data_IF_740838304934
#
_entry.id   IF_740838304934
#
_cell.length_a   1.000
_cell.length_b   1.000
_cell.length_c   1.000
_cell.angle_alpha   90.00
_cell.angle_beta   90.00
_cell.angle_gamma   90.00
#
_symmetry.space_group_name_H-M   'P 1'
#
loop_
_entity.id
_entity.type
_entity.pdbx_description
1 polymer ?
#
# COMPACT_ATOMS: atom_id res chain seq x y z
N UNK A 1 16.79 -1.20 26.48
CA UNK A 1 16.79 -1.76 25.76
C UNK A 1 17.08 -3.68 25.81
N UNK A 2 17.16 -4.46 27.01
CA UNK A 2 17.28 -5.49 27.61
C UNK A 2 16.39 -6.67 27.09
N UNK A 3 15.10 -5.80 26.12
CA UNK A 3 14.30 -6.91 26.03
C UNK A 3 13.17 -6.77 24.61
N UNK A 4 13.87 -5.73 23.66
CA UNK A 4 13.56 -4.98 22.47
C UNK A 4 14.30 -4.74 21.76
N UNK A 5 15.16 -5.31 20.87
CA UNK A 5 16.05 -4.48 20.01
C UNK A 5 15.42 -3.36 19.46
N UNK A 6 14.03 -3.59 18.79
CA UNK A 6 13.26 -2.08 18.35
C UNK A 6 13.91 -1.01 18.72
N UNK A 7 13.97 -1.19 19.91
CA UNK A 7 13.76 0.42 21.37
C UNK A 7 15.59 0.62 21.43
N UNK A 8 16.27 0.00 20.53
CA UNK A 8 18.40 0.64 20.27
C UNK A 8 17.73 1.34 19.52
N UNK A 9 18.52 2.60 19.26
CA UNK A 9 18.81 3.70 18.71
C UNK A 9 19.81 3.47 17.92
N UNK A 10 20.38 2.34 17.59
CA UNK A 10 20.90 1.65 16.31
C UNK A 10 20.24 1.09 15.74
N UNK A 11 18.99 0.35 15.88
CA UNK A 11 18.29 0.11 15.09
C UNK A 11 17.54 0.48 13.78
N UNK A 12 17.64 0.97 13.01
CA UNK A 12 17.53 1.41 11.85
C UNK A 12 16.24 0.95 11.45
N UNK A 13 14.99 1.82 11.67
CA UNK A 13 13.59 1.26 11.34
C UNK A 13 13.81 1.25 10.26
N UNK A 14 13.99 1.99 9.18
CA UNK A 14 13.53 2.46 7.77
C UNK A 14 13.91 1.15 6.65
N UNK A 15 14.81 0.63 7.45
CA UNK A 15 15.16 -0.95 6.64
C UNK A 15 14.92 -2.17 7.59
N UNK A 16 15.28 -2.12 8.54
CA UNK A 16 15.03 -3.47 9.58
C UNK A 16 13.37 -3.14 10.83
N UNK A 17 12.94 -2.54 10.74
CA UNK A 17 11.67 -2.03 10.89
C UNK A 17 10.56 -2.71 10.14
N UNK A 18 9.97 -3.60 10.57
CA UNK A 18 8.85 -4.75 10.09
C UNK A 18 7.50 -4.45 10.21
N UNK A 19 6.59 -3.38 9.58
CA UNK A 19 4.81 -2.83 10.02
C UNK A 19 4.40 -3.53 9.33
N UNK A 20 3.35 -3.67 9.45
CA UNK A 20 1.79 -3.58 9.17
C UNK A 20 0.90 -2.15 8.97
N UNK A 21 1.08 -1.56 7.82
CA UNK A 21 0.96 0.08 7.72
C UNK A 21 -0.20 0.31 7.36
N UNK A 22 -1.07 -0.94 7.39
CA UNK A 22 -2.72 -0.51 6.62
C UNK A 22 -2.95 0.39 5.53
N UNK A 23 -4.09 1.29 5.88
CA UNK A 23 -4.97 1.67 4.61
C UNK A 23 -3.39 2.26 3.67
N UNK A 24 -2.41 2.50 3.78
CA UNK A 24 -1.64 2.85 2.92
C UNK A 24 -1.70 2.12 1.66
N UNK A 25 -1.70 0.45 1.74
CA UNK A 25 -1.91 -0.47 1.19
C UNK A 25 -2.79 -0.02 0.33
N UNK A 26 -3.72 0.75 0.08
CA UNK A 26 -5.26 0.34 -0.65
C UNK A 26 -5.19 0.75 -2.06
N UNK A 27 -4.05 1.82 -2.10
CA UNK A 27 -3.48 2.33 -3.50
C UNK A 27 -3.30 1.40 -4.64
N UNK A 28 -2.34 0.38 -4.21
CA UNK A 28 -1.66 -1.00 -4.97
C UNK A 28 -2.88 -1.86 -5.86
N UNK A 29 -3.90 -2.42 -4.75
CA UNK A 29 -5.23 -3.09 -5.34
C UNK A 29 -5.30 -2.04 -6.87
N UNK A 30 -6.10 -0.87 -6.25
CA UNK A 30 -6.47 0.35 -7.32
C UNK A 30 -5.33 0.59 -8.73
N UNK A 31 -4.42 1.15 -8.47
CA UNK A 31 -3.28 1.14 -9.48
C UNK A 31 -3.49 -0.63 -10.78
N UNK A 32 -3.19 -1.50 -9.93
CA UNK A 32 -3.54 -2.96 -10.40
C UNK A 32 -4.85 -2.91 -10.97
N UNK A 33 -5.75 -2.59 -10.63
CA UNK A 33 -7.36 -2.35 -11.35
C UNK A 33 -7.37 -1.47 -12.51
N UNK A 34 -6.65 -0.24 -12.35
CA UNK A 34 -6.50 0.57 -13.53
C UNK A 34 -5.50 0.11 -14.29
N UNK A 35 -4.66 -0.67 -13.96
CA UNK A 35 -3.11 -1.21 -14.97
C UNK A 35 -4.13 -2.25 -15.93
N UNK A 36 -4.76 -2.87 -15.45
CA UNK A 36 -5.76 -3.85 -16.13
C UNK A 36 -7.24 -3.68 -16.34
N UNK A 37 -7.17 -2.51 -16.60
CA UNK A 37 -8.59 -1.86 -17.09
C UNK A 37 -9.70 -2.59 -16.54
N UNK A 38 -9.54 -3.35 -15.64
CA UNK A 38 -10.64 -3.77 -15.26
C UNK A 38 -11.40 -2.86 -14.08
N UNK A 39 -11.13 -1.72 -13.96
CA UNK A 39 -11.61 -0.41 -13.73
C UNK A 39 -11.26 0.38 -13.99
N UNK A 40 -12.24 1.47 -13.55
CA UNK A 40 -11.58 3.10 -13.94
C UNK A 40 -11.67 4.26 -12.99
N UNK A 41 -11.78 5.23 -12.63
CA UNK A 41 -11.82 6.08 -11.47
C UNK A 41 -13.34 6.17 -11.07
N UNK A 42 -13.84 6.40 -11.90
CA UNK A 42 -15.63 6.21 -12.05
C UNK A 42 -16.39 5.21 -11.78
N UNK A 43 -15.45 3.61 -11.65
CA UNK A 43 -15.94 2.39 -11.69
C UNK A 43 -16.64 2.33 -10.17
N UNK A 44 -18.21 2.26 -9.77
CA UNK A 44 -18.79 2.17 -8.70
C UNK A 44 -18.92 0.55 -7.74
N UNK A 45 -18.43 0.58 -6.69
CA UNK A 45 -18.49 -0.53 -6.30
C UNK A 45 -20.06 -0.68 -5.10
N UNK A 46 -20.74 -1.44 -4.68
CA UNK A 46 -21.15 -1.27 -3.86
C UNK A 46 -20.92 -1.65 -2.57
N UNK A 47 -20.77 -0.50 -1.51
CA UNK A 47 -20.13 -0.19 0.00
C UNK A 47 -21.32 -0.51 1.11
N UNK A 48 -22.56 -0.77 0.82
CA UNK A 48 -23.56 -0.46 1.74
C UNK A 48 -23.32 -1.34 2.80
N UNK A 49 -23.23 -2.85 2.72
CA UNK A 49 -23.09 -4.14 4.02
C UNK A 49 -21.95 -4.20 3.84
N UNK A 50 -21.29 -4.40 5.04
CA UNK A 50 -19.83 -5.31 5.46
C UNK A 50 -19.64 -6.80 4.61
N UNK A 51 -18.68 -7.13 4.53
CA UNK A 51 -18.14 -7.88 3.62
C UNK A 51 -17.65 -9.34 4.96
N UNK A 52 -18.27 -10.57 4.82
CA UNK A 52 -18.22 -11.93 5.49
C UNK A 52 -17.04 -12.38 5.09
N UNK A 53 -16.10 -12.95 4.93
CA UNK A 53 -15.24 -13.75 4.39
C UNK A 53 -14.26 -14.78 5.67
N UNK A 54 -14.69 -15.99 5.37
CA UNK A 54 -14.06 -16.92 6.45
C UNK A 54 -14.40 -17.15 7.84
N UNK A 55 -15.61 -16.58 7.72
CA UNK A 55 -15.97 -16.08 9.53
C UNK A 55 -15.59 -14.41 9.53
N UNK A 56 -14.83 -13.98 9.39
CA UNK A 56 -14.47 -12.70 9.37
C UNK A 56 -15.09 -11.54 8.81
N UNK A 57 -15.76 -10.19 9.14
CA UNK A 57 -16.19 -9.07 8.96
C UNK A 57 -15.37 -8.32 9.13
N UNK A 58 -15.29 -7.80 7.20
CA UNK A 58 -15.15 -6.40 6.82
C UNK A 58 -15.24 -5.11 7.04
N UNK A 59 -15.23 -3.99 7.68
CA UNK A 59 -16.30 -2.71 7.75
C UNK A 59 -15.79 -1.94 7.52
N UNK A 60 -15.97 -0.76 7.10
CA UNK A 60 -15.47 0.91 6.53
C UNK A 60 -15.40 1.34 7.98
N UNK A 61 -14.75 2.46 8.53
CA UNK A 61 -15.11 2.83 9.92
C UNK A 61 -15.78 3.85 10.13
N UNK A 62 -16.62 4.12 9.32
CA UNK A 62 -17.90 4.54 8.82
C UNK A 62 -18.80 4.24 7.79
N UNK A 63 -20.50 4.59 7.54
CA UNK A 63 -20.92 4.68 6.47
C UNK A 63 -20.55 5.76 5.71
N UNK A 64 -20.29 5.37 4.22
CA UNK A 64 -19.90 6.42 3.55
C UNK A 64 -21.04 6.30 1.78
N UNK A 65 -22.16 5.69 2.41
CA UNK A 65 -23.32 5.34 0.77
C UNK A 65 -23.11 4.27 0.68
N UNK A 66 -23.97 3.96 -0.19
CA UNK A 66 -24.56 2.42 -0.79
C UNK A 66 -23.29 2.11 -1.77
N UNK A 67 -22.80 3.32 -2.43
CA UNK A 67 -21.85 2.81 -3.69
C UNK A 67 -20.74 3.79 -3.69
N UNK A 68 -19.57 3.54 -3.70
CA UNK A 68 -18.27 4.28 -3.55
C UNK A 68 -18.20 4.37 -5.42
N UNK A 69 -17.31 5.14 -5.81
CA UNK A 69 -16.43 5.19 -6.96
C UNK A 69 -15.31 4.96 -6.59
N UNK A 70 -14.57 4.06 -7.79
CA UNK A 70 -12.73 3.87 -7.09
C UNK A 70 -12.27 5.09 -6.40
N UNK A 71 -12.44 6.19 -6.64
CA UNK A 71 -11.63 7.58 -6.71
C UNK A 71 -12.06 7.62 -5.41
N UNK A 72 -13.30 7.89 -4.70
CA UNK A 72 -13.98 7.78 -3.39
C UNK A 72 -13.49 6.95 -2.45
N UNK A 73 -13.23 5.42 -3.41
CA UNK A 73 -12.54 4.79 -2.36
C UNK A 73 -11.49 4.83 -1.53
N UNK A 74 -10.90 5.53 -2.34
CA UNK A 74 -9.11 6.31 -1.87
C UNK A 74 -9.53 7.24 -0.98
N UNK A 75 -10.08 8.29 -1.68
CA UNK A 75 -10.17 9.68 -0.94
C UNK A 75 -11.14 9.19 0.71
N UNK A 76 -12.07 8.57 0.34
CA UNK A 76 -12.42 7.98 1.72
C UNK A 76 -11.67 7.28 3.14
N UNK A 77 -10.80 6.57 1.96
CA UNK A 77 -10.29 5.39 2.92
C UNK A 77 -11.17 4.02 2.75
N UNK A 78 -12.02 3.29 2.03
CA UNK A 78 -13.04 2.47 2.30
C UNK A 78 -12.19 1.21 2.09
N UNK A 79 -12.42 0.39 3.62
CA UNK A 79 -11.73 -1.28 3.33
C UNK A 79 -12.91 -2.21 2.52
N UNK A 80 -14.44 -1.87 2.72
CA UNK A 80 -15.33 -2.17 1.88
C UNK A 80 -14.51 -2.66 0.08
N UNK A 81 -14.75 -1.21 -0.39
CA UNK A 81 -14.34 -0.84 -1.47
C UNK A 81 -13.57 -1.33 -2.34
N UNK A 82 -12.38 -1.71 -1.37
CA UNK A 82 -10.96 -1.98 -1.56
C UNK A 82 -10.77 -3.32 -1.82
N UNK A 83 -11.37 -3.94 -0.42
CA UNK A 83 -11.50 -5.58 -1.18
C UNK A 83 -12.55 -6.16 -2.35
N UNK A 84 -13.57 -5.44 -2.26
CA UNK A 84 -14.43 -5.50 -3.60
C UNK A 84 -13.68 -5.41 -5.11
N UNK A 85 -12.78 -4.51 -4.96
CA UNK A 85 -11.65 -4.13 -6.05
C UNK A 85 -10.91 -5.58 -6.07
N UNK A 86 -10.43 -5.93 -5.31
CA UNK A 86 -9.68 -6.86 -4.87
C UNK A 86 -10.12 -8.10 -5.34
N UNK A 87 -11.32 -8.69 -5.12
CA UNK A 87 -12.04 -9.89 -5.37
C UNK A 87 -11.90 -9.63 -6.54
N UNK A 88 -12.47 -8.38 -7.24
CA UNK A 88 -12.31 -8.88 -9.07
C UNK A 88 -10.98 -8.82 -9.94
N UNK A 89 -9.89 -8.78 -9.10
CA UNK A 89 -8.27 -8.91 -9.39
C UNK A 89 -7.74 -10.25 -8.93
N UNK A 90 -8.31 -11.25 -8.59
CA UNK A 90 -8.05 -12.12 -7.54
C UNK A 90 -6.56 -12.30 -6.90
N UNK A 91 -6.27 -13.27 -6.15
CA UNK A 91 -5.43 -13.24 -5.41
C UNK A 91 -3.74 -13.52 -5.85
N UNK A 92 -3.83 -14.29 -7.28
CA UNK A 92 -2.40 -14.51 -7.82
C UNK A 92 -2.12 -13.23 -8.51
N UNK A 93 -2.95 -11.93 -9.35
CA UNK A 93 -3.00 -11.04 -9.99
C UNK A 93 -2.13 -10.11 -8.87
N UNK A 94 -2.87 -9.90 -7.74
CA UNK A 94 -2.33 -9.54 -6.35
C UNK A 94 -1.19 -9.21 -5.77
N UNK A 95 -0.68 -10.50 -5.81
CA UNK A 95 0.51 -11.11 -4.98
C UNK A 95 2.04 -11.19 -6.18
N UNK A 96 1.27 -11.36 -6.99
CA UNK A 96 2.63 -11.26 -8.71
C UNK A 96 2.80 -9.43 -8.39
N UNK A 97 1.37 -8.42 -8.76
CA UNK A 97 1.87 -7.06 -8.63
C UNK A 97 2.80 -6.79 -7.24
N UNK A 98 2.30 -7.49 -6.18
CA UNK A 98 2.97 -6.77 -5.08
C UNK A 98 4.91 -7.49 -4.94
N UNK A 99 4.86 -8.37 -5.59
CA UNK A 99 6.07 -8.51 -5.80
C UNK A 99 6.86 -7.86 -7.11
N UNK A 100 6.44 -7.53 -8.09
CA UNK A 100 6.78 -6.43 -8.86
C UNK A 100 7.25 -5.66 -8.07
N UNK A 101 6.22 -4.77 -7.64
CA UNK A 101 6.95 -3.38 -6.42
C UNK A 101 7.47 -3.57 -5.51
N UNK A 102 8.41 -5.07 -5.26
CA UNK A 102 8.93 -5.16 -4.39
C UNK A 102 8.22 -5.09 -2.70
N UNK A 103 7.54 -5.48 -2.83
CA UNK A 103 6.74 -5.43 -1.54
C UNK A 103 6.82 -6.88 -0.69
N UNK A 104 7.59 -7.89 -1.58
CA UNK A 104 7.51 -9.57 -1.33
C UNK A 104 9.15 -9.69 -0.78
N UNK A 105 9.78 -9.27 -1.66
CA UNK A 105 11.28 -9.66 -1.50
C UNK A 105 11.86 -8.77 -0.71
N UNK A 106 13.46 -9.39 -0.64
CA UNK A 106 14.31 -8.12 0.38
C UNK A 106 14.60 -6.82 -0.67
N UNK A 107 14.86 -5.90 -0.05
CA UNK A 107 15.36 -4.44 -0.71
C UNK A 107 16.38 -4.79 -1.28
N UNK A 108 16.97 -4.05 -1.94
CA UNK A 108 18.31 -4.25 -2.87
C UNK A 108 19.25 -2.75 -2.32
N UNK A 109 19.04 -1.85 -0.89
CA UNK A 109 19.61 -0.79 -0.51
C UNK A 109 21.13 -1.76 -0.01
N UNK A 110 21.96 -0.79 -0.40
CA UNK A 110 23.25 -1.39 0.09
C UNK A 110 23.61 -1.09 1.48
N UNK A 111 23.01 -1.54 2.53
CA UNK A 111 23.05 -1.33 3.83
C UNK A 111 23.57 -2.83 4.26
N UNK A 112 24.48 -3.00 5.33
CA UNK A 112 24.63 -4.33 5.80
C UNK A 112 22.96 -4.56 6.90
N UNK A 113 22.27 -3.85 7.06
CA UNK A 113 21.63 -3.96 7.72
C UNK A 113 20.20 -4.63 7.27
N UNK A 114 20.11 -4.44 5.87
CA UNK A 114 19.25 -4.91 4.80
C UNK A 114 19.51 -6.51 4.92
N UNK A 115 20.44 -7.13 5.43
CA UNK A 115 20.91 -8.39 4.99
C UNK A 115 19.77 -9.13 6.01
N UNK A 116 18.96 -10.36 5.54
CA UNK A 116 17.90 -11.03 6.59
C UNK A 116 16.66 -10.40 6.71
N UNK A 117 16.92 -9.13 6.50
CA UNK A 117 15.57 -8.47 6.69
C UNK A 117 14.49 -8.76 5.60
N UNK A 118 13.11 -9.57 5.64
CA UNK A 118 12.23 -10.00 4.87
C UNK A 118 11.09 -9.17 4.85
N UNK A 119 10.15 -9.20 4.44
CA UNK A 119 8.73 -8.45 4.48
C UNK A 119 7.77 -9.91 5.02
N UNK A 120 7.10 -9.32 5.83
CA UNK A 120 6.28 -10.78 6.23
C UNK A 120 5.17 -10.87 5.16
N UNK A 121 4.51 -11.83 4.74
CA UNK A 121 3.48 -11.89 3.67
C UNK A 121 2.81 -12.91 4.39
N UNK A 122 1.15 -13.61 3.84
CA UNK A 122 0.69 -14.95 3.82
C UNK A 122 1.63 -15.81 3.29
N UNK A 123 1.24 -16.79 3.76
CA UNK A 123 1.40 -18.09 4.00
C UNK A 123 1.08 -18.55 2.56
N UNK A 124 0.04 -18.31 2.63
CA UNK A 124 -1.37 -18.60 1.32
C UNK A 124 -1.95 -17.42 1.34
N UNK A 125 -2.39 -17.01 0.05
CA UNK A 125 -2.84 -15.98 -0.54
C UNK A 125 -4.27 -16.64 -0.87
N UNK A 126 -5.37 -16.71 -0.04
CA UNK A 126 -6.93 -17.39 0.38
C UNK A 126 -7.82 -16.22 0.60
N UNK A 127 -9.28 -16.41 -0.01
CA UNK A 127 -9.64 -15.01 -0.34
C UNK A 127 -9.90 -13.99 0.82
N UNK A 128 -9.57 -14.61 2.09
CA UNK A 128 -9.29 -13.52 3.74
C UNK A 128 -7.83 -12.58 3.57
N UNK A 129 -6.93 -13.85 3.73
CA UNK A 129 -5.64 -13.17 3.41
C UNK A 129 -5.24 -11.87 1.88
N UNK A 130 -6.06 -12.58 1.27
CA UNK A 130 -5.84 -11.32 -0.06
C UNK A 130 -6.82 -10.60 0.63
N UNK A 131 -7.80 -10.52 1.05
CA UNK A 131 -8.46 -9.32 1.16
C UNK A 131 -8.01 -8.53 2.27
N UNK A 132 -7.56 -9.28 3.53
CA UNK A 132 -6.41 -7.95 4.61
C UNK A 132 -5.48 -7.76 3.45
N UNK A 133 -4.53 -8.22 3.42
CA UNK A 133 -3.39 -7.61 2.69
C UNK A 133 -3.76 -6.21 1.79
N UNK A 134 -4.85 -6.88 0.83
CA UNK A 134 -5.49 -5.41 0.16
C UNK A 134 -5.08 -3.99 0.36
N UNK A 135 -5.67 -3.89 2.08
CA UNK A 135 -5.56 -2.69 2.91
C UNK A 135 -4.50 -3.09 4.34
N UNK A 136 -3.71 -3.35 4.07
CA UNK A 136 -2.27 -3.39 4.63
C UNK A 136 -2.17 -4.51 5.88
N UNK A 137 -2.88 -5.44 6.43
CA UNK A 137 -2.82 -6.16 7.04
C UNK A 137 -2.61 -7.66 6.77
N UNK A 138 -1.88 -8.39 7.80
CA UNK A 138 -1.53 -9.86 7.68
C UNK A 138 -0.12 -9.35 6.25
N UNK A 139 0.18 -8.36 6.07
CA UNK A 139 1.33 -8.49 4.95
C UNK A 139 2.08 -6.89 5.77
N UNK A 140 3.26 -7.00 6.39
CA UNK A 140 4.22 -6.14 6.76
C UNK A 140 5.77 -5.88 5.67
N UNK A 141 5.84 -4.77 5.91
CA UNK A 141 7.10 -4.36 5.15
C UNK A 141 7.92 -3.02 6.24
N UNK A 142 8.81 -3.19 5.66
CA UNK A 142 9.77 -1.53 5.90
C UNK A 142 9.60 -0.45 5.39
N UNK A 143 9.79 0.56 5.75
CA UNK A 143 9.43 1.88 5.39
C UNK A 143 10.19 1.96 3.81
N UNK A 144 11.38 1.51 3.60
CA UNK A 144 11.97 1.72 2.41
C UNK A 144 11.12 0.71 1.50
N UNK A 145 10.53 -0.11 1.32
CA UNK A 145 9.82 -1.15 1.27
C UNK A 145 8.45 -0.31 0.20
N UNK A 146 7.59 0.40 1.16
CA UNK A 146 6.83 1.27 0.85
C UNK A 146 6.90 2.44 0.12
N UNK A 147 8.43 2.66 0.77
CA UNK A 147 8.74 3.93 -0.65
C UNK A 147 9.15 3.73 -1.72
N UNK A 148 9.68 2.70 -1.88
CA UNK A 148 10.02 1.92 -3.29
C UNK A 148 9.16 1.90 -4.26
N UNK A 149 7.78 1.63 -3.31
CA UNK A 149 6.69 1.19 -4.20
C UNK A 149 5.95 2.25 -4.55
N UNK A 150 5.70 2.86 -3.66
CA UNK A 150 5.07 4.47 -3.76
C UNK A 150 5.83 5.06 -4.95
N UNK A 151 7.15 4.88 -4.84
CA UNK A 151 8.17 5.96 -5.95
C UNK A 151 7.67 5.28 -7.31
N UNK A 152 7.74 3.77 -7.56
CA UNK A 152 7.21 3.44 -8.36
C UNK A 152 5.43 3.75 -9.41
N UNK A 153 4.65 4.03 -8.44
CA UNK A 153 3.22 4.23 -8.88
C UNK A 153 3.26 6.10 -9.07
N UNK A 154 4.29 6.68 -9.11
CA UNK A 154 4.23 8.49 -9.19
C UNK A 154 5.11 9.11 -10.12
N UNK A 155 6.22 7.78 -10.29
CA UNK A 155 7.40 8.02 -11.50
C UNK A 155 7.08 8.24 -12.40
N UNK A 156 5.66 7.60 -12.96
CA UNK A 156 5.42 7.06 -14.58
C UNK A 156 5.63 5.81 -14.80
N UNK A 157 5.55 4.77 -13.32
CA UNK A 157 5.38 3.86 -13.48
C UNK A 157 6.91 2.88 -13.57
N UNK A 158 8.05 3.76 -13.80
CA UNK A 158 9.46 2.74 -13.94
C UNK A 158 10.04 2.15 -12.62
N UNK A 159 9.77 0.85 -12.48
CA UNK A 159 10.56 0.38 -11.30
C UNK A 159 12.34 1.34 -11.21
N UNK A 160 12.54 1.03 -9.82
CA UNK A 160 13.38 2.29 -8.79
C UNK A 160 14.21 0.99 -8.33
N UNK A 161 15.48 1.13 -7.93
CA UNK A 161 16.14 0.47 -6.86
C UNK A 161 16.31 1.84 -6.02
N UNK A 162 16.05 1.20 -4.82
CA UNK A 162 16.92 2.05 -3.79
C UNK A 162 17.98 2.02 -3.43
N UNK A 163 18.31 3.39 -3.23
CA UNK A 163 20.40 3.34 -3.06
C UNK A 163 20.90 4.15 -2.89
N UNK A 164 21.83 4.33 -1.63
CA UNK A 164 22.43 5.20 -0.97
C UNK A 164 23.99 5.67 -1.75
N UNK A 165 24.26 5.32 -2.70
CA UNK A 165 25.29 5.63 -3.57
C UNK A 165 25.40 6.62 -4.47
N UNK A 166 25.55 7.48 -4.50
CA UNK A 166 26.04 8.30 -5.46
C UNK A 166 26.32 7.88 -7.11
N UNK A 167 25.17 7.85 -7.83
CA UNK A 167 25.88 7.26 -9.09
C UNK A 167 25.84 8.11 -10.25
N UNK A 168 27.01 8.17 -10.52
CA UNK A 168 27.73 9.45 -11.79
C UNK A 168 26.90 9.33 -12.85
N UNK A 169 26.08 7.81 -13.46
CA UNK A 169 25.87 7.96 -14.82
C UNK A 169 24.60 7.90 -14.44
N UNK A 170 23.33 8.30 -15.72
CA UNK A 170 21.95 8.36 -15.37
C UNK A 170 21.48 7.12 -15.65
N UNK A 171 20.88 7.18 -14.35
CA UNK A 171 19.76 5.76 -13.94
C UNK A 171 18.79 5.25 -15.43
N UNK A 172 19.36 4.59 -16.07
CA UNK A 172 17.98 3.47 -17.38
C UNK A 172 17.25 3.25 -16.69
N UNK A 173 15.24 3.81 -16.29
CA UNK A 173 14.48 3.20 -16.05
C UNK A 173 14.21 2.06 -16.71
N UNK A 174 14.62 1.19 -16.74
CA UNK A 174 14.32 -0.46 -17.74
C UNK A 174 13.04 -0.76 -17.68
N UNK A 175 12.42 -1.17 -16.62
CA UNK A 175 11.00 -2.42 -16.24
C UNK A 175 10.11 -0.52 -15.64
N UNK A 176 8.89 -0.91 -16.69
CA UNK A 176 7.59 -0.43 -16.62
C UNK A 176 6.73 -1.23 -15.95
N UNK A 177 6.34 -1.22 -14.44
CA UNK A 177 5.29 -1.84 -13.45
C UNK A 177 4.13 -1.42 -14.09
N UNK A 178 3.96 0.07 -14.03
CA UNK A 178 2.62 0.52 -14.47
C UNK A 178 2.64 1.80 -15.64
N UNK A 179 1.56 1.72 -16.53
CA UNK A 179 1.63 2.76 -17.81
C UNK A 179 1.61 4.14 -17.00
N UNK A 180 2.39 5.08 -17.39
CA UNK A 180 2.15 6.65 -17.38
C UNK A 180 0.69 7.20 -16.99
N UNK A 181 -0.68 6.57 -17.46
CA UNK A 181 -1.90 6.68 -17.59
C UNK A 181 -2.66 6.38 -16.16
N UNK A 182 -1.55 4.98 -15.61
CA UNK A 182 -2.17 4.86 -14.45
C UNK A 182 -1.51 5.51 -13.12
N UNK A 183 0.05 5.90 -13.46
CA UNK A 183 1.00 6.46 -12.53
C UNK A 183 -0.20 8.09 -12.43
N UNK A 184 -0.15 8.45 -13.89
CA UNK A 184 -1.31 9.82 -13.44
C UNK A 184 -2.39 9.82 -12.84
N UNK A 185 -3.08 8.50 -12.51
CA UNK A 185 -4.72 8.82 -11.91
C UNK A 185 -4.23 8.35 -10.70
N UNK A 186 -3.18 7.67 -10.49
CA UNK A 186 -2.55 7.27 -9.01
C UNK A 186 -2.22 8.62 -8.40
N UNK A 187 -1.73 9.72 -8.91
CA UNK A 187 -0.63 10.80 -8.52
C UNK A 187 -2.27 11.87 -8.18
N UNK A 188 -3.45 11.86 -9.25
CA UNK A 188 -4.20 12.50 -8.93
C UNK A 188 -5.51 12.23 -8.20
N UNK A 189 -5.12 10.55 -7.46
CA UNK A 189 -6.14 10.46 -6.58
C UNK A 189 -5.29 10.49 -5.09
N UNK A 190 -4.43 10.61 -4.31
CA UNK A 190 -3.38 10.78 -3.88
C UNK A 190 -3.58 12.21 -3.71
N UNK A 191 -3.98 13.18 -4.65
CA UNK A 191 -4.20 14.39 -4.72
C UNK A 191 -4.81 15.17 -3.49
N UNK A 192 -6.14 14.15 -4.47
CA UNK A 192 -7.78 13.81 -3.90
C UNK A 192 -7.89 13.31 -2.40
N UNK A 193 -6.75 12.93 -1.69
CA UNK A 193 -7.22 12.56 -0.51
C UNK A 193 -6.94 13.61 0.25
N UNK A 194 -5.39 14.44 -0.30
CA UNK A 194 -4.76 15.58 0.83
C UNK A 194 -6.16 17.04 0.64
N UNK A 195 -6.40 17.17 -0.67
CA UNK A 195 -7.37 18.00 -1.28
C UNK A 195 -8.89 18.50 -0.35
N UNK A 196 -9.53 16.79 -0.23
CA UNK A 196 -10.50 16.57 0.16
C UNK A 196 -10.79 15.10 1.05
N UNK A 197 -10.30 14.69 0.81
CA UNK A 197 -9.98 13.00 1.67
C UNK A 197 -9.19 13.51 3.35
N UNK A 198 -8.87 12.34 4.04
CA UNK A 198 -8.38 11.81 5.24
C UNK A 198 -6.88 12.44 5.56
N UNK A 199 -6.17 13.28 4.43
CA UNK A 199 -4.89 13.39 4.85
C UNK A 199 -5.20 15.12 4.78
N UNK A 200 -6.38 15.70 4.78
CA UNK A 200 -6.33 17.52 4.47
C UNK A 200 -5.49 18.70 5.61
N UNK A 201 -4.93 17.95 6.73
CA UNK A 201 -4.22 18.72 7.44
C UNK A 201 -2.52 18.66 6.68
N UNK A 202 -2.51 18.10 5.52
CA UNK A 202 -0.72 17.76 5.06
C UNK A 202 -0.89 18.62 3.77
N UNK A 203 -2.10 19.29 3.55
CA UNK A 203 -2.38 20.46 2.65
C UNK A 203 -1.65 21.72 2.98
N UNK A 204 -0.42 22.10 1.96
CA UNK A 204 0.21 22.79 2.16
C UNK A 204 0.48 23.96 0.79
N UNK A 205 0.07 25.32 1.29
CA UNK A 205 -0.17 26.12 0.31
C UNK A 205 1.22 26.45 -0.94
N UNK A 206 1.09 26.37 -1.73
CA UNK A 206 1.91 26.77 -3.18
C UNK A 206 2.60 25.40 -3.12
N UNK A 207 2.18 24.62 -2.80
CA UNK A 207 2.94 22.69 -3.34
C UNK A 207 1.35 22.11 -4.00
N UNK A 208 1.72 21.18 -4.89
CA UNK A 208 0.79 19.71 -5.10
C UNK A 208 1.44 18.65 -4.50
N UNK A 209 0.35 18.49 -3.12
CA UNK A 209 1.06 17.36 -1.79
C UNK A 209 0.07 16.12 -2.28
N UNK A 210 0.44 15.06 -2.38
CA UNK A 210 -0.30 13.49 -2.52
C UNK A 210 0.35 12.77 -1.41
N UNK A 211 -0.86 12.43 -0.89
CA UNK A 211 -0.12 11.48 0.29
C UNK A 211 -1.88 10.49 0.63
N UNK A 212 -1.80 9.11 1.46
CA UNK A 212 -2.27 8.16 1.74
C UNK A 212 -2.60 8.20 3.11
N UNK A 213 -3.09 8.51 4.16
CA UNK A 213 -3.21 7.95 5.60
C UNK A 213 -3.28 6.49 6.07
N UNK A 214 -2.45 5.99 6.74
CA UNK A 214 -2.51 4.50 7.62
C UNK A 214 -2.76 4.50 8.99
N UNK A 215 -3.76 3.53 9.43
CA UNK A 215 -3.57 3.11 10.71
C UNK A 215 -3.90 1.98 10.86
N UNK A 216 -2.93 1.32 11.65
CA UNK A 216 -2.58 -0.51 11.59
C UNK A 216 -3.15 -0.11 13.45
N UNK A 217 -3.87 -1.29 13.70
CA UNK A 217 -3.73 -2.05 15.06
C UNK A 217 -2.23 -2.38 15.47
N UNK A 218 -1.67 -2.39 16.46
CA UNK A 218 -0.95 -2.75 17.28
C UNK A 218 -1.30 -3.92 17.93
N UNK A 219 -0.95 -5.12 18.25
CA UNK A 219 -1.43 -5.98 18.97
C UNK A 219 -1.25 -5.62 20.82
N UNK A 220 -2.06 -5.68 21.34
CA UNK A 220 -1.62 -5.35 22.67
C UNK A 220 -0.76 -6.61 23.57
N UNK A 221 0.28 -6.38 23.93
CA UNK A 221 0.95 -7.43 24.32
C UNK A 221 0.56 -7.77 25.78
N UNK A 222 -0.18 -7.16 26.62
CA UNK A 222 -0.63 -7.16 27.80
C UNK A 222 -2.09 -8.05 27.51
N UNK A 223 -3.22 -7.84 26.79
CA UNK A 223 -4.12 -8.57 26.29
C UNK A 223 -4.82 -9.31 25.72
N UNK A 224 -3.96 -9.86 24.66
CA UNK A 224 -3.71 -10.92 23.51
C UNK A 224 -5.04 -10.50 23.19
N UNK A 225 -4.74 -9.60 22.16
CA UNK A 225 -5.43 -9.11 21.05
C UNK A 225 -5.95 -10.35 19.81
#
# INVERSE_FOLDING_TARGET
FKNDPSNSPIFNRAVQGIYELGSVFKIFPVALGLETKIITPDTKFNTHNPIRISGRTISDHKYFGPNLSVEDIIIKSSNIGTVRITQKLGSNNLKKFYKDLGLLDSTTLELSETKGTKPQQPRKWKNLETATASYGHGIAVSPIHLATAYSILVNGGFKVNPTILKKIKKIELRDQIVSKKTSKNVRLMLEKVVTKGTARESDFGGYRVGGKTGTAEKPNPIQGG
#
